data_IF_875960494483
#
_entry.id   IF_875960494483
#
_cell.length_a   1.000
_cell.length_b   1.000
_cell.length_c   1.000
_cell.angle_alpha   90.00
_cell.angle_beta   90.00
_cell.angle_gamma   90.00
#
_symmetry.space_group_name_H-M   'P 1'
#
loop_
_entity.id
_entity.type
_entity.pdbx_description
1 polymer ?
#
# COMPACT_ATOMS: atom_id res chain seq x y z
N UNK A 1 -21.26 28.54 -3.26
CA UNK A 1 -21.42 27.05 -3.05
C UNK A 1 -20.30 26.32 -2.39
N UNK A 2 -20.97 26.04 -1.15
CA UNK A 2 -19.77 25.63 0.29
C UNK A 2 -19.57 24.07 -0.16
N UNK A 3 -18.19 23.70 -0.04
CA UNK A 3 -17.70 22.12 -0.51
C UNK A 3 -17.72 21.32 0.78
N UNK A 4 -19.00 20.91 1.31
CA UNK A 4 -19.15 19.76 2.63
C UNK A 4 -17.85 18.69 2.47
N UNK A 5 -16.87 18.99 2.97
CA UNK A 5 -15.75 17.70 2.85
C UNK A 5 -16.39 16.35 4.11
N UNK A 6 -17.04 15.53 3.56
CA UNK A 6 -17.68 14.46 4.31
C UNK A 6 -16.08 13.45 4.47
N UNK A 7 -15.94 13.73 5.69
CA UNK A 7 -15.10 12.77 5.93
C UNK A 7 -15.85 11.27 6.41
N UNK A 8 -16.01 10.49 5.49
CA UNK A 8 -16.21 8.94 5.86
C UNK A 8 -14.99 8.26 6.49
N UNK A 9 -15.21 7.68 7.77
CA UNK A 9 -14.48 6.77 8.49
C UNK A 9 -14.06 5.30 7.51
N UNK A 10 -12.87 5.17 7.27
CA UNK A 10 -12.81 3.97 6.33
C UNK A 10 -13.31 3.11 7.23
N UNK A 11 -14.23 1.93 6.65
CA UNK A 11 -14.77 0.65 6.89
C UNK A 11 -14.22 -0.38 7.29
N UNK A 12 -13.54 -0.77 8.76
CA UNK A 12 -12.85 -1.71 8.93
C UNK A 12 -12.68 -2.94 7.77
N UNK A 13 -11.86 -2.49 7.06
CA UNK A 13 -10.57 -3.27 5.96
C UNK A 13 -10.36 -4.30 6.87
N UNK A 14 -10.93 -5.95 6.81
CA UNK A 14 -9.55 -6.85 7.76
C UNK A 14 -8.73 -6.77 6.22
N UNK A 15 -7.82 -6.40 7.33
CA UNK A 15 -5.89 -6.26 6.86
C UNK A 15 -5.48 -7.26 7.22
N UNK A 16 -5.51 -8.61 6.38
CA UNK A 16 -4.72 -9.49 6.35
C UNK A 16 -3.23 -9.21 7.10
N UNK A 17 -3.20 -9.31 8.86
CA UNK A 17 -1.76 -9.26 9.23
C UNK A 17 -0.92 -9.94 8.22
N UNK A 18 0.26 -9.10 7.21
CA UNK A 18 0.99 -10.00 6.80
C UNK A 18 1.57 -10.26 7.64
N UNK A 19 1.88 -11.47 7.65
CA UNK A 19 3.03 -12.36 8.50
C UNK A 19 4.71 -12.16 8.74
N UNK A 20 5.15 -12.23 9.27
CA UNK A 20 6.73 -11.47 9.22
C UNK A 20 7.13 -12.24 8.09
N UNK A 21 7.27 -13.71 8.48
CA UNK A 21 7.40 -14.44 7.34
C UNK A 21 7.27 -14.40 5.54
N UNK A 22 6.28 -13.66 5.46
CA UNK A 22 5.77 -13.27 4.08
C UNK A 22 7.04 -12.11 3.70
N UNK A 23 7.44 -11.29 4.21
CA UNK A 23 8.06 -10.21 4.04
C UNK A 23 9.21 -10.68 3.99
N UNK A 24 9.79 -12.02 3.87
CA UNK A 24 11.14 -12.36 3.67
C UNK A 24 11.48 -13.46 2.60
N UNK A 25 9.70 -13.63 2.10
CA UNK A 25 10.02 -14.53 0.67
C UNK A 25 9.93 -13.98 -1.06
N UNK A 26 10.06 -12.32 -0.62
CA UNK A 26 10.65 -11.75 -2.02
C UNK A 26 12.12 -11.38 -1.85
N UNK A 27 12.73 -11.70 -1.05
CA UNK A 27 14.46 -11.90 -1.39
C UNK A 27 14.83 -13.22 -2.17
N UNK A 28 14.34 -12.91 -3.77
CA UNK A 28 15.12 -13.65 -4.62
C UNK A 28 16.15 -13.06 -5.17
N UNK A 29 17.28 -13.26 -4.96
CA UNK A 29 18.63 -13.64 -5.58
C UNK A 29 19.48 -12.18 -5.50
N UNK A 30 19.18 -11.08 -5.53
CA UNK A 30 20.41 -10.14 -5.80
C UNK A 30 20.24 -9.53 -4.29
N UNK A 31 21.66 -8.80 -3.90
CA UNK A 31 21.81 -7.64 -2.90
C UNK A 31 21.12 -7.22 -2.63
N UNK A 32 20.39 -7.18 -0.88
CA UNK A 32 19.46 -6.60 -0.34
C UNK A 32 20.25 -4.49 -0.37
N UNK A 33 19.21 -3.69 -1.39
CA UNK A 33 19.72 -2.60 -1.31
C UNK A 33 19.22 -1.57 0.12
N UNK A 34 19.62 -0.33 0.59
CA UNK A 34 19.17 -0.04 1.62
C UNK A 34 18.90 1.65 0.84
N UNK A 35 18.19 2.41 1.66
CA UNK A 35 18.24 3.87 1.41
C UNK A 35 18.24 4.98 3.11
N UNK A 36 19.02 5.96 2.55
CA UNK A 36 19.38 6.39 4.04
C UNK A 36 18.07 7.61 4.32
N UNK A 37 17.37 7.50 5.78
CA UNK A 37 16.64 9.04 5.61
C UNK A 37 17.13 9.40 7.18
N UNK A 38 17.76 10.49 7.65
CA UNK A 38 17.81 10.92 8.78
C UNK A 38 18.72 10.16 9.59
N UNK A 39 19.89 9.69 8.86
CA UNK A 39 21.13 9.36 9.23
C UNK A 39 20.55 7.80 9.56
N UNK A 40 19.24 7.26 9.39
CA UNK A 40 19.29 5.62 9.79
C UNK A 40 18.88 4.90 8.19
N UNK A 41 19.61 3.63 8.01
CA UNK A 41 19.36 3.12 6.70
C UNK A 41 18.08 2.17 6.68
N UNK A 42 16.88 2.09 5.47
CA UNK A 42 16.20 1.17 5.34
C UNK A 42 16.23 0.01 4.56
N UNK A 43 16.11 -0.99 4.25
CA UNK A 43 16.16 -1.94 3.40
C UNK A 43 15.20 -1.62 2.56
N UNK A 44 14.97 -1.68 0.93
CA UNK A 44 14.29 -1.54 0.04
C UNK A 44 13.58 -2.83 -0.31
N UNK A 45 12.23 -2.96 -0.51
CA UNK A 45 11.19 -3.80 -0.73
C UNK A 45 11.05 -4.22 -2.31
N UNK A 46 11.31 -5.31 -2.94
CA UNK A 46 11.11 -4.92 -4.01
C UNK A 46 9.71 -5.41 -4.38
N UNK A 47 8.65 -4.73 -5.47
CA UNK A 47 7.40 -5.19 -5.86
C UNK A 47 7.59 -5.82 -7.05
N UNK A 48 7.05 -6.83 -6.98
CA UNK A 48 7.16 -7.61 -8.47
C UNK A 48 5.96 -7.42 -9.69
N UNK A 49 6.31 -7.46 -10.84
CA UNK A 49 4.93 -7.38 -11.69
C UNK A 49 4.33 -8.41 -11.26
N UNK A 50 3.50 -9.01 -10.33
CA UNK A 50 2.53 -9.41 -9.72
C UNK A 50 1.84 -8.55 -8.35
N UNK A 51 2.07 -7.59 -8.38
CA UNK A 51 2.03 -6.79 -7.28
C UNK A 51 0.67 -6.13 -7.64
N UNK A 52 -0.54 -6.51 -7.33
CA UNK A 52 -2.12 -6.12 -7.53
C UNK A 52 -2.03 -4.52 -7.67
N UNK A 53 -2.89 -4.20 -8.81
CA UNK A 53 -3.03 -2.89 -8.33
C UNK A 53 -4.55 -2.72 -7.79
N UNK A 54 -4.66 -1.71 -6.71
CA UNK A 54 -5.63 -1.62 -6.51
C UNK A 54 -6.33 0.23 -6.67
N UNK A 55 -7.34 -0.01 -7.25
CA UNK A 55 -8.53 1.58 -8.14
C UNK A 55 -9.41 1.47 -6.87
N UNK A 56 -9.82 3.11 -6.90
CA UNK A 56 -11.16 2.94 -6.45
C UNK A 56 -12.35 4.35 -6.97
N UNK A 57 -13.04 3.74 -7.47
CA UNK A 57 -14.35 5.09 -7.94
C UNK A 57 -15.39 5.14 -7.22
N UNK A 58 -15.67 5.98 -6.53
CA UNK A 58 -17.17 6.02 -5.26
C UNK A 58 -18.31 7.30 -6.52
N UNK A 59 -18.89 6.56 -7.18
CA UNK A 59 -19.76 6.86 -8.44
C UNK A 59 -20.78 7.77 -7.38
N UNK A 60 -21.41 9.26 -7.30
CA UNK A 60 -22.30 9.84 -6.70
C UNK A 60 -23.58 9.56 -7.22
N UNK A 61 -23.49 9.46 -8.79
CA UNK A 61 -24.67 9.39 -9.87
C UNK A 61 -24.56 8.19 -10.15
N UNK A 62 -24.76 7.08 -10.01
CA UNK A 62 -24.84 5.57 -10.77
C UNK A 62 -25.20 5.40 -12.01
N UNK A 63 -26.60 6.17 -12.35
CA UNK A 63 -27.45 6.72 -13.46
C UNK A 63 -27.11 7.05 -14.51
N UNK A 64 -25.99 8.11 -14.55
CA UNK A 64 -25.50 9.20 -15.66
C UNK A 64 -25.08 9.01 -16.48
#
# INVERSE_FOLDING_TARGET
MEHLIVMIPPLNRYVPALSKNELVKTVTNRDIQFTSFNGKDYPLCFLDEKTPLLFQWFERNPAR
#
